data_IF_056247920325
#
_entry.id   IF_056247920325
#
_cell.length_a   1.000
_cell.length_b   1.000
_cell.length_c   1.000
_cell.angle_alpha   90.00
_cell.angle_beta   90.00
_cell.angle_gamma   90.00
#
_symmetry.space_group_name_H-M   'P 1'
#
loop_
_entity.id
_entity.type
_entity.pdbx_description
1 polymer ?
#
# COMPACT_ATOMS: atom_id res chain seq x y z
N UNK A 1 38.60 -2.07 40.88
CA UNK A 1 39.49 -1.78 40.13
C UNK A 1 40.26 -2.78 38.79
N UNK A 2 40.39 -2.48 37.43
CA UNK A 2 41.14 -3.44 36.47
C UNK A 2 40.64 -5.18 36.81
N UNK A 3 40.52 -5.68 35.56
CA UNK A 3 40.89 -5.33 33.84
C UNK A 3 40.95 -6.65 33.24
N UNK A 4 40.72 -6.83 32.27
CA UNK A 4 40.77 -8.38 31.80
C UNK A 4 41.60 -9.64 32.06
N UNK A 5 40.71 -10.72 31.77
CA UNK A 5 41.85 -11.91 30.98
C UNK A 5 41.00 -12.03 29.68
N UNK A 6 42.15 -11.46 28.71
CA UNK A 6 41.76 -12.63 27.49
C UNK A 6 43.04 -13.21 27.35
N UNK A 7 42.86 -15.04 27.03
CA UNK A 7 44.12 -16.05 26.50
C UNK A 7 43.36 -16.80 26.20
N UNK A 8 43.91 -17.87 25.75
CA UNK A 8 43.48 -19.13 24.64
C UNK A 8 42.24 -19.26 24.08
N UNK A 9 42.21 -19.92 22.85
CA UNK A 9 42.84 -20.05 21.93
C UNK A 9 42.17 -19.48 20.46
N UNK A 10 43.11 -19.69 19.25
CA UNK A 10 44.30 -19.32 18.74
C UNK A 10 45.05 -20.46 17.97
N UNK A 11 43.86 -21.49 17.44
CA UNK A 11 44.53 -22.57 16.69
C UNK A 11 43.21 -22.91 15.72
N UNK A 12 43.58 -23.25 14.13
CA UNK A 12 44.23 -23.37 13.30
C UNK A 12 44.33 -21.97 12.61
N UNK A 13 45.44 -21.77 12.01
CA UNK A 13 45.58 -20.94 10.71
C UNK A 13 46.02 -22.26 9.44
N UNK A 14 46.02 -21.59 8.06
CA UNK A 14 46.13 -22.18 6.68
C UNK A 14 45.66 -23.73 6.31
N UNK A 15 44.59 -23.37 5.44
CA UNK A 15 45.45 -23.82 3.92
C UNK A 15 44.77 -23.53 2.52
N UNK A 16 45.40 -22.78 1.92
CA UNK A 16 44.93 -22.90 0.22
C UNK A 16 43.83 -22.39 -0.52
N UNK A 17 44.20 -21.42 -1.08
CA UNK A 17 43.76 -20.42 -2.52
C UNK A 17 42.37 -20.14 -2.89
N UNK A 18 42.46 -19.55 -4.10
CA UNK A 18 41.18 -18.29 -4.55
C UNK A 18 40.81 -19.13 -5.87
N UNK A 19 39.18 -18.71 -5.70
CA UNK A 19 38.37 -18.45 -7.31
C UNK A 19 37.95 -19.73 -7.91
N UNK A 20 36.96 -19.84 -8.41
CA UNK A 20 35.35 -19.41 -8.38
C UNK A 20 34.73 -20.42 -9.21
N UNK A 21 33.26 -19.76 -8.73
CA UNK A 21 32.35 -20.74 -9.78
C UNK A 21 31.42 -21.72 -9.26
N UNK A 22 29.61 -21.41 -9.04
CA UNK A 22 29.64 -22.94 -9.34
C UNK A 22 28.21 -23.36 -8.06
N UNK A 23 27.02 -23.46 -8.26
CA UNK A 23 25.93 -24.52 -7.88
C UNK A 23 25.50 -24.85 -6.49
N UNK A 24 24.63 -24.70 -5.79
CA UNK A 24 23.74 -24.93 -4.99
C UNK A 24 23.48 -26.72 -4.94
N UNK A 25 23.68 -27.29 -3.84
CA UNK A 25 22.75 -27.58 -2.57
C UNK A 25 22.99 -28.12 -1.30
N UNK A 26 21.96 -27.80 0.04
CA UNK A 26 22.16 -28.21 1.28
C UNK A 26 20.34 -28.75 0.61
N UNK A 27 20.64 -29.75 1.53
CA UNK A 27 19.65 -30.92 2.03
C UNK A 27 18.53 -30.25 2.71
N UNK A 28 17.22 -30.54 2.77
CA UNK A 28 16.31 -30.17 3.63
C UNK A 28 16.02 -31.79 4.77
N UNK A 29 16.20 -31.71 5.80
CA UNK A 29 15.67 -32.55 7.25
C UNK A 29 16.04 -31.59 8.76
N UNK A 30 14.64 -30.69 9.05
CA UNK A 30 14.92 -30.43 10.31
C UNK A 30 13.42 -30.84 10.50
N UNK A 31 12.88 -32.03 11.01
CA UNK A 31 11.58 -32.34 11.51
C UNK A 31 11.80 -31.77 13.05
N UNK A 32 10.00 -31.10 12.91
CA UNK A 32 9.91 -30.19 14.14
C UNK A 32 9.22 -31.45 15.17
N UNK A 33 9.79 -31.35 16.35
CA UNK A 33 9.07 -32.05 17.53
C UNK A 33 8.03 -31.52 18.33
N UNK A 34 6.91 -31.72 18.44
CA UNK A 34 5.93 -31.70 18.50
C UNK A 34 5.66 -32.17 20.10
N UNK A 35 6.05 -31.45 21.12
CA UNK A 35 5.92 -32.15 22.30
C UNK A 35 4.08 -31.92 22.99
N UNK A 36 2.96 -32.63 22.99
CA UNK A 36 1.84 -32.67 23.49
C UNK A 36 1.64 -32.77 25.32
N UNK A 37 1.03 -31.85 26.15
CA UNK A 37 0.82 -32.74 27.88
C UNK A 37 0.96 -33.81 28.02
N UNK A 38 1.28 -34.90 28.80
CA UNK A 38 0.91 -35.40 29.29
C UNK A 38 -0.17 -36.39 29.76
N UNK A 39 0.34 -37.90 29.31
CA UNK A 39 -0.25 -39.08 30.02
C UNK A 39 1.07 -40.10 29.76
N UNK A 40 0.60 -40.88 31.17
CA UNK A 40 1.67 -41.75 31.45
C UNK A 40 2.02 -43.42 31.08
N UNK A 41 3.07 -43.57 30.67
CA UNK A 41 3.38 -45.08 31.04
C UNK A 41 3.54 -45.90 29.60
N UNK A 42 4.57 -46.70 29.67
CA UNK A 42 4.91 -48.26 29.09
C UNK A 42 4.93 -48.75 27.06
N UNK A 43 5.96 -49.39 27.08
CA UNK A 43 6.17 -49.51 25.81
C UNK A 43 5.71 -51.33 26.03
N UNK A 44 6.13 -51.66 25.04
CA UNK A 44 6.84 -51.97 23.78
C UNK A 44 6.96 -52.20 22.30
N UNK A 45 8.00 -52.31 21.79
CA UNK A 45 8.65 -52.62 20.06
C UNK A 45 7.92 -53.92 19.66
N UNK A 46 8.43 -54.55 18.55
CA UNK A 46 8.31 -53.50 17.39
C UNK A 46 7.68 -54.35 15.94
N UNK A 47 7.68 -54.08 14.70
CA UNK A 47 8.52 -54.63 13.78
C UNK A 47 8.15 -53.96 12.23
N UNK A 48 8.57 -53.83 10.98
CA UNK A 48 8.92 -54.06 9.84
C UNK A 48 7.65 -53.62 8.72
N UNK A 49 7.66 -52.72 7.82
CA UNK A 49 6.36 -53.35 6.54
C UNK A 49 6.17 -52.40 5.83
N UNK A 50 6.77 -52.02 4.82
CA UNK A 50 6.28 -51.40 3.50
C UNK A 50 5.30 -52.10 3.16
N UNK A 51 3.80 -51.54 2.54
CA UNK A 51 3.14 -52.50 2.09
C UNK A 51 2.21 -51.06 0.64
N UNK A 52 2.69 -51.53 -0.72
CA UNK A 52 1.71 -50.90 -1.81
C UNK A 52 0.16 -50.63 -1.62
N UNK A 53 -0.31 -49.88 -2.04
CA UNK A 53 -1.87 -49.68 -2.05
C UNK A 53 -2.74 -50.72 -3.03
N UNK A 54 -3.91 -51.15 -2.94
CA UNK A 54 -5.11 -50.52 -3.22
C UNK A 54 -6.36 -50.13 -3.60
N UNK A 55 -7.27 -49.34 -4.32
CA UNK A 55 -8.09 -49.24 -3.72
C UNK A 55 -8.59 -47.67 -4.48
N UNK A 56 -9.12 -47.80 -5.80
CA UNK A 56 -10.06 -46.92 -6.78
C UNK A 56 -11.46 -47.05 -5.54
N UNK A 57 -12.03 -45.71 -5.63
CA UNK A 57 -12.94 -45.47 -5.41
C UNK A 57 -13.88 -44.51 -5.31
N UNK A 58 -14.63 -44.20 -6.13
CA UNK A 58 -16.15 -43.11 -6.99
C UNK A 58 -15.48 -41.75 -6.67
N UNK A 59 -15.64 -40.62 -7.84
CA UNK A 59 -15.47 -39.69 -7.70
C UNK A 59 -16.98 -39.06 -7.44
N UNK A 60 -17.27 -37.83 -6.63
CA UNK A 60 -18.61 -36.83 -6.15
C UNK A 60 -17.62 -35.28 -6.10
N UNK A 61 -17.78 -34.88 -7.10
CA UNK A 61 -17.40 -33.55 -7.37
C UNK A 61 -18.00 -32.24 -6.25
N UNK A 62 -17.29 -32.17 -5.31
CA UNK A 62 -17.51 -30.64 -4.38
C UNK A 62 -16.43 -30.00 -3.46
N UNK A 63 -16.27 -29.03 -4.32
CA UNK A 63 -15.24 -28.24 -3.10
C UNK A 63 -14.52 -28.14 -2.17
N UNK A 64 -13.29 -28.27 -2.19
CA UNK A 64 -12.19 -27.61 -0.78
C UNK A 64 -11.75 -26.15 -1.48
N UNK A 65 -12.49 -25.63 -0.64
CA UNK A 65 -11.28 -24.07 -0.37
C UNK A 65 -10.41 -23.79 0.01
N UNK A 66 -9.61 -23.43 -0.80
CA UNK A 66 -7.68 -23.35 0.17
C UNK A 66 -7.96 -22.43 1.80
N UNK A 67 -7.41 -23.50 2.79
CA UNK A 67 -7.03 -23.26 3.96
C UNK A 67 -6.39 -22.16 4.21
N UNK A 68 -6.46 -21.53 4.90
CA UNK A 68 -5.90 -20.23 5.05
C UNK A 68 -4.01 -19.72 5.44
N UNK A 69 -3.06 -21.42 5.55
CA UNK A 69 -1.86 -20.90 6.04
C UNK A 69 -0.99 -21.39 5.76
N UNK A 70 -0.95 -20.50 4.22
CA UNK A 70 0.15 -21.33 3.47
C UNK A 70 0.44 -19.77 2.03
N UNK A 71 0.04 -18.64 2.50
CA UNK A 71 0.13 -17.67 1.97
C UNK A 71 1.37 -16.63 2.58
N UNK A 72 1.86 -16.88 3.57
CA UNK A 72 2.81 -15.83 4.00
C UNK A 72 4.23 -15.80 3.83
N UNK A 73 4.67 -16.10 3.70
CA UNK A 73 6.54 -16.72 3.54
C UNK A 73 7.06 -16.78 2.29
N UNK A 74 6.99 -16.12 1.08
CA UNK A 74 7.36 -15.94 0.00
C UNK A 74 6.79 -14.78 -0.67
N UNK A 75 7.63 -13.76 -0.12
CA UNK A 75 7.80 -12.72 -0.92
C UNK A 75 9.45 -12.26 -0.49
N UNK A 76 10.38 -11.57 -1.27
CA UNK A 76 11.84 -10.97 -1.41
C UNK A 76 12.94 -11.75 -1.38
N UNK A 77 13.50 -12.26 -2.34
CA UNK A 77 14.83 -12.39 -2.52
C UNK A 77 15.65 -11.36 -3.65
N UNK A 78 15.97 -10.39 -3.47
CA UNK A 78 17.28 -10.05 -4.23
C UNK A 78 16.77 -9.76 -5.84
N UNK A 79 16.27 -9.42 -6.47
CA UNK A 79 15.60 -9.17 -7.34
C UNK A 79 15.57 -8.02 -8.48
N UNK A 80 15.97 -7.70 -9.72
CA UNK A 80 15.63 -5.77 -9.72
C UNK A 80 14.05 -5.69 -10.02
N UNK A 81 13.51 -4.78 -9.73
CA UNK A 81 12.30 -4.13 -9.30
C UNK A 81 11.06 -4.72 -10.07
N UNK A 82 11.21 -5.16 -11.22
CA UNK A 82 10.73 -5.33 -12.72
C UNK A 82 10.16 -6.69 -13.14
N UNK A 83 10.75 -7.67 -12.16
CA UNK A 83 10.04 -9.24 -12.63
C UNK A 83 9.51 -9.22 -11.13
N UNK A 84 7.82 -9.51 -11.24
CA UNK A 84 6.87 -9.56 -10.15
C UNK A 84 6.92 -11.25 -9.89
N UNK A 85 6.85 -11.75 -8.72
CA UNK A 85 5.78 -11.86 -7.96
C UNK A 85 5.61 -11.25 -6.14
N UNK A 86 4.70 -11.04 -6.26
CA UNK A 86 3.89 -10.69 -4.85
C UNK A 86 2.47 -10.52 -5.14
N UNK A 87 1.94 -12.11 -4.92
CA UNK A 87 0.60 -12.58 -5.09
C UNK A 87 -0.15 -11.85 -4.03
N UNK A 88 -0.48 -10.39 -3.70
CA UNK A 88 -1.35 -9.89 -3.01
C UNK A 88 -2.96 -10.21 -4.09
N UNK A 89 -3.44 -10.78 -3.55
CA UNK A 89 -4.48 -10.65 -4.46
C UNK A 89 -5.38 -9.60 -4.70
N UNK A 90 -5.28 -8.74 -5.80
CA UNK A 90 -5.69 -7.64 -6.96
C UNK A 90 -6.91 -8.31 -7.54
N UNK A 91 -7.93 -7.19 -7.52
CA UNK A 91 -9.45 -7.64 -8.32
C UNK A 91 -10.03 -8.35 -7.63
N UNK A 92 -10.96 -8.88 -8.51
CA UNK A 92 -11.72 -10.10 -8.37
C UNK A 92 -10.92 -11.34 -8.39
N UNK A 93 -10.02 -11.48 -9.47
CA UNK A 93 -9.23 -12.31 -10.07
C UNK A 93 -7.60 -12.36 -10.31
N UNK A 94 -7.34 -11.57 -9.15
CA UNK A 94 -6.20 -11.58 -9.09
C UNK A 94 -5.09 -11.25 -9.96
N UNK A 95 -5.73 -9.97 -10.72
CA UNK A 95 -5.11 -9.52 -12.11
C UNK A 95 -5.17 -7.89 -11.52
N UNK A 96 -4.01 -6.83 -11.77
CA UNK A 96 -3.93 -5.71 -11.78
C UNK A 96 -4.91 -5.09 -12.08
N UNK A 97 -5.20 -3.62 -11.61
CA UNK A 97 -6.42 -2.56 -11.69
C UNK A 97 -6.08 -1.92 -13.39
N UNK A 98 -6.58 -1.91 -13.95
CA UNK A 98 -6.31 -1.65 -15.37
C UNK A 98 -6.25 0.15 -14.97
N UNK A 99 -6.47 0.41 -14.30
CA UNK A 99 -6.91 1.77 -14.01
C UNK A 99 -6.76 2.54 -13.30
N UNK A 100 -6.25 3.57 -12.43
CA UNK A 100 -5.59 4.22 -11.44
C UNK A 100 -5.73 5.53 -11.20
N UNK A 101 -6.28 5.98 -10.26
CA UNK A 101 -5.93 7.46 -10.13
C UNK A 101 -5.73 7.98 -8.54
N UNK A 102 -4.90 8.32 -8.23
CA UNK A 102 -3.97 9.04 -7.07
C UNK A 102 -4.18 10.26 -6.95
N UNK A 103 -4.86 10.76 -6.29
CA UNK A 103 -5.21 11.99 -6.23
C UNK A 103 -4.68 12.66 -4.74
N UNK A 104 -3.31 13.29 -4.90
CA UNK A 104 -2.94 14.27 -3.87
C UNK A 104 -4.02 15.44 -3.65
N UNK A 105 -3.35 16.05 -2.89
CA UNK A 105 -4.06 17.14 -1.90
C UNK A 105 -3.70 18.58 -2.57
N UNK A 106 -2.89 18.66 -2.93
CA UNK A 106 -2.19 19.99 -3.77
C UNK A 106 -2.96 21.14 -4.34
N UNK A 107 -2.60 22.15 -3.97
CA UNK A 107 -3.33 23.28 -4.82
C UNK A 107 -3.56 23.57 -6.03
N UNK A 108 -2.72 23.02 -6.55
CA UNK A 108 -3.29 22.70 -8.29
C UNK A 108 -4.28 22.27 -8.78
N UNK A 109 -4.90 21.45 -8.20
CA UNK A 109 -6.57 20.78 -8.11
C UNK A 109 -7.50 21.67 -8.44
N UNK A 110 -6.99 23.35 -7.37
CA UNK A 110 -8.34 24.03 -7.63
C UNK A 110 -8.33 24.65 -8.80
N UNK A 111 -9.94 24.72 -9.23
CA UNK A 111 -10.61 24.98 -10.62
C UNK A 111 -10.00 24.31 -11.76
N UNK A 112 -9.72 22.88 -11.39
CA UNK A 112 -8.69 22.16 -12.63
C UNK A 112 -9.92 21.34 -13.28
N UNK A 113 -11.59 21.26 -12.92
CA UNK A 113 -12.31 20.66 -13.64
C UNK A 113 -11.68 18.71 -13.93
N UNK A 114 -10.56 18.21 -13.39
CA UNK A 114 -10.11 16.70 -13.33
C UNK A 114 -11.32 16.13 -12.89
N UNK A 115 -12.64 16.24 -11.98
CA UNK A 115 -13.38 15.45 -11.47
C UNK A 115 -13.34 14.18 -11.90
N UNK A 116 -14.40 13.83 -13.18
CA UNK A 116 -15.30 13.68 -14.77
C UNK A 116 -13.96 12.60 -15.04
N UNK A 117 -12.26 13.15 -15.26
CA UNK A 117 -11.07 12.22 -15.08
C UNK A 117 -11.22 11.38 -14.14
N UNK A 118 -10.86 11.83 -12.81
CA UNK A 118 -10.45 10.75 -11.90
C UNK A 118 -11.52 10.04 -11.56
N UNK A 119 -13.00 10.07 -11.31
CA UNK A 119 -14.08 9.46 -11.56
C UNK A 119 -14.40 8.16 -12.52
N UNK A 120 -13.69 8.67 -13.74
CA UNK A 120 -13.40 7.31 -14.77
C UNK A 120 -12.39 6.54 -14.46
N UNK A 121 -11.29 6.42 -13.27
CA UNK A 121 -10.81 5.04 -13.16
C UNK A 121 -11.24 3.98 -12.27
N UNK A 122 -10.72 2.68 -12.38
CA UNK A 122 -11.04 1.75 -11.31
C UNK A 122 -10.70 2.09 -10.08
N UNK A 123 -9.87 2.39 -9.75
CA UNK A 123 -9.59 2.54 -8.31
C UNK A 123 -9.06 4.13 -8.14
N UNK A 124 -9.46 4.58 -7.11
CA UNK A 124 -8.97 5.82 -6.20
C UNK A 124 -8.44 6.26 -4.90
N UNK A 125 -7.30 6.43 -4.75
CA UNK A 125 -6.62 6.94 -3.48
C UNK A 125 -6.65 8.03 -3.43
N UNK A 126 -7.20 8.43 -2.10
CA UNK A 126 -6.73 9.64 -1.67
C UNK A 126 -6.15 10.13 -0.27
N UNK A 127 -6.05 11.27 0.11
CA UNK A 127 -5.36 11.45 1.25
C UNK A 127 -5.65 12.08 2.26
N UNK A 128 -5.54 11.56 3.64
CA UNK A 128 -5.86 12.33 4.97
C UNK A 128 -7.55 12.81 4.92
N UNK A 129 -8.50 12.08 4.58
CA UNK A 129 -9.90 12.55 4.74
C UNK A 129 -10.00 13.96 4.21
N UNK A 130 -9.57 14.59 2.39
CA UNK A 130 -9.93 15.53 2.42
C UNK A 130 -11.42 15.40 2.45
N UNK A 131 -12.14 17.18 2.43
CA UNK A 131 -13.62 17.44 1.96
C UNK A 131 -13.63 17.16 0.23
N UNK A 132 -15.27 16.90 0.62
CA UNK A 132 -16.10 16.22 -0.58
C UNK A 132 -16.22 17.18 -1.76
N UNK A 133 -16.39 18.40 -1.09
CA UNK A 133 -17.14 19.66 -1.28
C UNK A 133 -16.51 20.25 -2.71
N UNK A 134 -15.72 19.55 -3.24
CA UNK A 134 -14.66 20.08 -4.43
C UNK A 134 -14.88 18.88 -5.70
N UNK A 135 -16.07 18.00 -5.90
CA UNK A 135 -16.02 16.97 -7.19
C UNK A 135 -16.02 17.19 -7.96
N UNK A 136 -16.29 18.55 -8.50
CA UNK A 136 -16.27 18.85 -10.32
C UNK A 136 -14.44 19.07 -10.45
N UNK A 137 -13.48 19.26 -9.73
CA UNK A 137 -12.31 18.99 -10.12
C UNK A 137 -11.68 18.23 -9.31
N UNK A 138 -12.10 17.44 -8.26
CA UNK A 138 -11.64 16.14 -7.88
C UNK A 138 -12.23 14.71 -7.37
N UNK A 139 -13.24 14.78 -8.33
CA UNK A 139 -14.07 13.57 -8.51
C UNK A 139 -15.02 13.33 -6.80
N UNK A 140 -15.45 12.00 -7.05
CA UNK A 140 -16.62 11.57 -5.87
C UNK A 140 -15.88 9.72 -5.42
N UNK A 141 -15.48 9.30 -6.38
CA UNK A 141 -15.42 8.11 -6.20
C UNK A 141 -14.16 7.96 -5.35
N UNK A 142 -14.14 7.07 -4.68
CA UNK A 142 -12.91 6.66 -3.46
C UNK A 142 -12.92 5.49 -3.02
N UNK A 143 -11.74 4.17 -3.54
CA UNK A 143 -11.32 2.99 -3.05
C UNK A 143 -10.31 3.12 -1.99
N UNK A 144 -9.53 3.82 -1.79
CA UNK A 144 -8.83 3.71 -0.65
C UNK A 144 -8.84 5.37 -0.60
N UNK A 145 -9.17 5.21 1.19
CA UNK A 145 -8.52 6.77 1.73
C UNK A 145 -7.38 6.40 3.00
N UNK A 146 -6.30 7.37 2.57
CA UNK A 146 -5.79 7.10 3.95
C UNK A 146 -5.71 7.93 5.35
N UNK A 147 -5.41 7.73 6.41
CA UNK A 147 -5.77 8.86 7.75
C UNK A 147 -4.51 8.70 8.23
N UNK A 148 -3.90 9.51 8.34
CA UNK A 148 -3.04 10.19 9.36
C UNK A 148 -3.78 10.23 10.55
N UNK A 149 -2.92 9.40 11.85
CA UNK A 149 -3.81 9.38 13.29
C UNK A 149 -3.66 10.30 13.93
N UNK A 150 -2.91 11.13 13.77
CA UNK A 150 -3.05 13.09 14.16
C UNK A 150 -4.27 13.37 13.88
N UNK A 151 -4.88 13.06 12.33
CA UNK A 151 -6.51 13.83 12.35
C UNK A 151 -7.24 13.06 13.38
N UNK A 152 -7.46 11.63 13.92
CA UNK A 152 -8.04 11.14 14.91
C UNK A 152 -8.39 12.04 16.11
N UNK A 153 -7.41 12.16 16.58
CA UNK A 153 -6.61 12.68 17.73
C UNK A 153 -7.14 14.50 18.00
N UNK A 154 -7.26 15.18 16.89
CA UNK A 154 -7.81 16.63 16.59
C UNK A 154 -9.34 16.48 17.29
N UNK A 155 -9.18 17.46 18.42
CA UNK A 155 -10.07 18.19 19.70
C UNK A 155 -11.23 18.47 18.96
N UNK A 156 -10.98 19.29 18.02
CA UNK A 156 -12.29 20.01 16.52
C UNK A 156 -12.97 18.64 15.88
N UNK A 157 -12.01 17.62 15.50
CA UNK A 157 -12.59 16.43 14.35
C UNK A 157 -12.97 15.45 15.03
N UNK A 158 -12.05 14.70 16.00
CA UNK A 158 -12.88 13.26 16.17
C UNK A 158 -12.09 13.17 17.65
N UNK A 159 -11.80 14.03 18.05
CA UNK A 159 -11.51 13.53 19.74
C UNK A 159 -11.20 12.34 20.62
N UNK A 160 -10.20 12.23 19.57
CA UNK A 160 -9.35 10.61 19.55
C UNK A 160 -10.70 9.18 19.52
N UNK A 161 -11.76 9.29 19.38
CA UNK A 161 -12.89 8.22 19.37
C UNK A 161 -12.95 8.01 20.80
N UNK A 162 -12.69 8.74 21.61
CA UNK A 162 -13.02 8.11 22.99
C UNK A 162 -14.48 7.50 23.57
N UNK A 163 -15.08 8.79 23.21
CA UNK A 163 -16.39 8.82 23.64
C UNK A 163 -17.29 9.25 22.04
N UNK A 164 -17.29 10.42 21.50
CA UNK A 164 -17.89 11.08 20.48
C UNK A 164 -17.36 10.47 18.82
N UNK A 165 -18.09 9.45 18.83
CA UNK A 165 -17.81 8.39 17.53
C UNK A 165 -18.53 8.55 16.61
N UNK A 166 -20.03 9.05 16.56
CA UNK A 166 -21.00 8.79 15.35
C UNK A 166 -20.38 10.11 14.14
N UNK A 167 -19.70 11.32 14.82
CA UNK A 167 -19.40 11.93 13.59
C UNK A 167 -18.18 11.63 12.58
N UNK A 168 -17.47 10.80 12.93
CA UNK A 168 -16.52 9.85 12.17
C UNK A 168 -16.93 9.23 11.43
N UNK A 169 -18.02 8.22 11.99
CA UNK A 169 -18.70 7.14 11.05
C UNK A 169 -19.52 7.80 9.77
N UNK A 170 -20.05 9.30 10.23
CA UNK A 170 -20.81 10.29 9.76
C UNK A 170 -19.65 10.59 8.30
N UNK A 171 -18.83 10.89 8.61
CA UNK A 171 -17.50 11.61 8.02
C UNK A 171 -17.10 10.22 6.67
N UNK A 172 -16.91 9.13 7.43
CA UNK A 172 -17.06 7.94 6.14
C UNK A 172 -17.97 7.58 5.23
N UNK A 173 -19.14 7.61 5.72
CA UNK A 173 -20.15 7.37 5.04
C UNK A 173 -20.37 8.27 3.69
N UNK A 174 -19.23 9.80 3.84
CA UNK A 174 -19.04 10.76 2.38
C UNK A 174 -18.43 10.08 1.19
N UNK A 175 -17.59 8.91 1.98
CA UNK A 175 -16.58 8.60 0.72
C UNK A 175 -17.55 7.04 -0.05
N UNK A 176 -18.29 6.82 0.24
CA UNK A 176 -19.05 5.77 0.00
C UNK A 176 -18.31 4.39 0.97
N UNK A 177 -18.06 3.20 0.21
CA UNK A 177 -17.28 2.08 0.68
C UNK A 177 -15.86 1.92 0.74
N UNK A 178 -15.25 3.10 1.44
CA UNK A 178 -13.44 3.17 1.07
C UNK A 178 -13.01 1.94 1.96
N UNK A 179 -11.79 1.41 1.31
CA UNK A 179 -10.80 1.18 2.64
C UNK A 179 -10.36 2.17 3.27
N UNK A 180 -10.47 2.39 4.56
CA UNK A 180 -9.50 3.43 4.78
C UNK A 180 -8.40 3.09 5.83
N UNK A 181 -7.46 3.78 5.20
CA UNK A 181 -5.99 3.06 5.06
C UNK A 181 -4.53 3.78 6.46
N UNK A 182 -4.45 3.13 7.41
CA UNK A 182 -3.94 3.58 8.67
C UNK A 182 -2.32 3.43 8.62
N UNK A 183 -1.58 4.03 8.88
CA UNK A 183 -0.02 4.13 9.43
C UNK A 183 -0.24 3.97 10.86
N UNK A 184 -0.75 2.83 11.63
CA UNK A 184 -1.25 2.62 13.34
C UNK A 184 0.09 2.34 13.82
N UNK A 185 1.45 1.97 13.29
CA UNK A 185 2.28 1.76 14.03
C UNK A 185 3.71 2.47 14.12
N UNK A 186 3.25 3.74 12.74
CA UNK A 186 4.21 4.57 12.62
C UNK A 186 4.74 5.18 13.85
N UNK A 187 4.00 5.50 14.92
CA UNK A 187 4.77 6.17 15.90
C UNK A 187 3.55 5.40 17.12
N UNK A 188 3.98 4.77 18.38
CA UNK A 188 3.46 3.79 19.26
C UNK A 188 2.50 4.63 20.05
N UNK A 189 2.42 5.67 20.28
CA UNK A 189 1.41 6.61 20.89
C UNK A 189 0.13 7.12 19.66
N UNK A 190 0.00 6.39 18.20
CA UNK A 190 -1.29 6.00 17.02
C UNK A 190 -1.96 4.92 17.34
N UNK A 191 -1.47 3.80 17.59
CA UNK A 191 -1.74 2.02 18.14
C UNK A 191 -3.09 2.33 18.39
N UNK A 192 -3.33 3.19 19.62
CA UNK A 192 -4.66 2.82 20.59
C UNK A 192 -6.11 3.94 19.91
N UNK A 193 -5.39 5.04 19.51
CA UNK A 193 -6.56 5.19 18.10
C UNK A 193 -6.85 4.87 16.87
N UNK A 194 -5.87 4.29 16.49
CA UNK A 194 -6.07 3.64 15.04
C UNK A 194 -6.76 2.35 15.31
N UNK A 195 -6.59 1.78 16.54
CA UNK A 195 -7.70 0.48 17.02
C UNK A 195 -9.05 0.83 17.44
N UNK A 196 -9.05 2.12 18.20
CA UNK A 196 -10.65 2.85 18.43
C UNK A 196 -11.37 3.15 16.59
N UNK A 197 -10.60 3.46 15.80
CA UNK A 197 -10.85 3.82 14.66
C UNK A 197 -11.61 2.43 14.05
N UNK A 198 -10.65 1.52 14.06
CA UNK A 198 -11.66 -0.29 13.50
C UNK A 198 -12.48 -0.43 14.05
N UNK A 199 -12.70 -0.68 15.51
CA UNK A 199 -13.67 -0.65 16.31
C UNK A 199 -15.04 0.07 16.12
N UNK A 200 -14.59 1.37 15.67
CA UNK A 200 -16.01 2.33 15.55
C UNK A 200 -16.56 2.36 14.62
N UNK A 201 -16.21 1.87 12.94
CA UNK A 201 -16.43 1.07 11.89
C UNK A 201 -17.43 0.26 12.29
N UNK A 202 -16.58 -1.26 12.45
CA UNK A 202 -17.47 -1.79 13.05
C UNK A 202 -18.24 -1.81 13.93
N UNK A 203 -18.26 -1.57 15.43
CA UNK A 203 -19.39 -1.47 15.96
C UNK A 203 -20.89 -0.39 15.18
N UNK A 204 -20.41 0.43 14.53
CA UNK A 204 -21.34 1.34 13.81
C UNK A 204 -22.32 0.17 12.40
N UNK A 205 -21.34 -0.30 11.78
CA UNK A 205 -21.71 -1.21 10.77
C UNK A 205 -21.39 -0.54 9.79
N UNK A 206 -20.49 0.02 9.38
CA UNK A 206 -19.96 0.92 8.51
C UNK A 206 -19.57 0.34 7.26
N UNK A 207 -19.83 0.47 5.76
CA UNK A 207 -19.40 0.01 4.81
C UNK A 207 -17.79 0.25 4.35
N UNK A 208 -17.16 1.72 5.32
CA UNK A 208 -16.02 2.35 5.60
C UNK A 208 -15.32 0.64 6.21
N UNK A 209 -13.71 0.27 5.90
CA UNK A 209 -13.37 -0.97 6.94
C UNK A 209 -11.80 -0.14 6.70
N UNK A 210 -11.66 -0.13 8.15
CA UNK A 210 -10.20 0.28 8.30
C UNK A 210 -9.02 -1.18 7.93
N UNK A 211 -8.04 -0.66 7.51
CA UNK A 211 -6.86 -1.67 7.06
C UNK A 211 -5.38 -0.63 7.37
N UNK A 212 -4.79 -1.56 8.62
CA UNK A 212 -3.74 -0.87 8.80
C UNK A 212 -2.28 -1.22 7.94
N UNK A 213 -1.62 -0.01 7.51
CA UNK A 213 -0.49 -0.28 7.05
C UNK A 213 0.68 -1.59 7.15
N UNK A 214 1.11 -1.68 6.49
CA UNK A 214 2.41 -3.05 7.13
C UNK A 214 3.58 -2.60 7.27
N UNK A 215 4.07 -2.60 8.08
CA UNK A 215 5.45 -1.84 8.69
C UNK A 215 6.49 -1.99 8.19
N UNK A 216 7.00 -3.20 7.49
CA UNK A 216 7.89 -3.80 6.91
C UNK A 216 7.71 -3.57 5.81
N UNK A 217 6.83 -3.21 4.57
CA UNK A 217 6.54 -2.44 3.64
C UNK A 217 7.15 -0.88 3.62
N UNK A 218 6.64 -0.26 4.49
CA UNK A 218 6.87 1.27 4.85
C UNK A 218 8.44 1.44 5.28
N UNK A 219 9.08 0.45 5.98
CA UNK A 219 10.61 0.25 6.15
C UNK A 219 11.04 -0.29 5.12
N UNK A 220 10.88 -0.86 4.39
CA UNK A 220 11.45 -1.35 2.63
C UNK A 220 11.46 -0.40 2.35
N UNK A 221 10.21 0.30 1.90
CA UNK A 221 10.21 1.49 0.88
C UNK A 221 11.06 2.98 1.29
N UNK A 222 11.37 2.95 2.24
CA UNK A 222 12.00 4.35 2.79
C UNK A 222 13.71 3.58 2.35
N UNK A 223 13.93 2.32 2.90
CA UNK A 223 15.27 2.22 3.01
C UNK A 223 15.62 1.48 0.93
N UNK A 224 14.80 1.50 0.86
CA UNK A 224 14.27 1.47 -0.94
C UNK A 224 15.06 2.85 -1.55
N UNK A 225 14.61 3.77 -1.03
CA UNK A 225 14.34 5.66 -1.39
C UNK A 225 15.71 5.88 -1.15
N UNK A 226 15.88 5.78 0.24
CA UNK A 226 16.85 6.80 0.60
C UNK A 226 18.35 6.05 0.21
N UNK A 227 18.33 4.48 -0.36
CA UNK A 227 19.35 3.99 -1.70
C UNK A 227 19.49 4.53 -2.57
N UNK A 228 18.63 5.70 -3.00
CA UNK A 228 18.55 6.33 -4.25
C UNK A 228 19.08 7.89 -3.92
N UNK A 229 18.82 8.16 -2.91
CA UNK A 229 19.63 9.35 -2.30
C UNK A 229 18.66 10.21 -2.08
N UNK A 230 16.82 9.71 -1.90
CA UNK A 230 15.96 10.41 -1.55
C UNK A 230 16.01 10.65 0.28
N UNK A 231 16.93 11.91 0.47
CA UNK A 231 17.01 12.12 2.03
C UNK A 231 15.73 12.93 2.78
N UNK A 232 14.43 12.04 2.87
CA UNK A 232 13.75 12.74 3.73
C UNK A 232 13.91 12.01 5.02
N UNK A 233 13.26 12.64 6.50
CA UNK A 233 13.05 12.27 7.45
C UNK A 233 11.88 11.09 7.67
N UNK A 234 11.11 11.09 6.58
CA UNK A 234 10.25 10.03 6.23
C UNK A 234 9.39 10.52 4.84
N UNK A 235 9.28 9.61 4.15
CA UNK A 235 8.47 9.27 2.93
C UNK A 235 7.29 10.22 3.32
N UNK A 236 6.54 10.80 2.63
CA UNK A 236 5.10 11.19 2.25
C UNK A 236 3.81 10.30 2.66
N UNK A 237 2.61 10.64 3.09
CA UNK A 237 1.82 9.35 2.57
C UNK A 237 1.48 9.26 1.24
N UNK A 238 1.68 10.51 0.47
CA UNK A 238 1.66 10.35 -1.08
C UNK A 238 2.63 9.49 -2.07
N UNK A 239 3.68 9.57 -1.45
CA UNK A 239 4.80 8.88 -1.90
C UNK A 239 4.85 7.03 -1.56
N UNK A 240 4.23 7.31 -0.57
CA UNK A 240 4.01 5.54 -0.22
C UNK A 240 3.26 5.12 -0.83
N UNK A 241 2.28 5.61 -1.33
CA UNK A 241 0.61 4.99 -1.87
C UNK A 241 0.81 5.31 -3.48
N UNK A 242 1.92 6.17 -3.63
CA UNK A 242 2.25 6.12 -5.24
C UNK A 242 3.16 4.94 -5.48
N UNK A 243 4.36 4.44 -4.84
CA UNK A 243 4.88 3.38 -4.61
C UNK A 243 3.87 1.95 -4.85
N UNK A 244 2.70 1.72 -3.61
CA UNK A 244 2.07 0.86 -3.62
C UNK A 244 1.04 0.73 -5.09
N UNK A 245 0.93 2.00 -5.56
CA UNK A 245 0.12 1.90 -7.06
C UNK A 245 1.10 1.39 -7.96
N UNK A 246 1.93 1.66 -7.85
CA UNK A 246 3.02 0.89 -9.19
C UNK A 246 2.79 -0.64 -8.84
N UNK A 247 2.47 -1.22 -7.82
CA UNK A 247 2.47 -2.08 -8.07
C UNK A 247 0.80 -2.94 -8.30
N UNK A 248 0.05 -2.52 -7.73
CA UNK A 248 -1.53 -2.25 -7.85
C UNK A 248 -1.87 -1.96 -9.49
N UNK A 249 -1.50 -1.55 -9.91
CA UNK A 249 -2.26 -0.91 -11.24
C UNK A 249 -1.18 -1.12 -12.34
N UNK A 250 -1.91 -1.10 -13.60
CA UNK A 250 -1.74 -1.51 -15.10
C UNK A 250 -1.04 0.03 -15.43
N UNK A 251 -2.11 1.07 -15.66
CA UNK A 251 -1.85 2.30 -15.36
C UNK A 251 -2.29 3.27 -14.78
N UNK A 252 -1.36 4.19 -13.76
CA UNK A 252 -1.47 4.83 -12.95
C UNK A 252 -1.39 6.45 -13.27
N UNK A 253 -2.16 7.21 -13.04
CA UNK A 253 -2.58 8.30 -13.17
C UNK A 253 -2.33 9.65 -12.06
N UNK A 254 -1.65 10.13 -11.77
CA UNK A 254 -1.07 10.79 -10.14
C UNK A 254 -1.64 12.53 -10.55
N UNK A 255 -2.72 12.93 -9.67
CA UNK A 255 -3.54 13.95 -9.83
C UNK A 255 -3.23 15.51 -8.34
N UNK A 256 -2.75 16.40 -8.66
CA UNK A 256 -2.71 17.17 -6.90
C UNK A 256 -0.93 17.07 -6.72
N UNK A 257 -0.58 16.61 -7.32
CA UNK A 257 1.07 16.20 -6.72
C UNK A 257 1.43 17.42 -7.54
N UNK A 258 2.10 18.54 -6.82
CA UNK A 258 2.42 19.76 -6.76
C UNK A 258 2.74 20.47 -5.26
N UNK A 259 4.41 20.12 -5.14
CA UNK A 259 4.74 20.58 -3.69
C UNK A 259 5.32 22.57 -3.75
N UNK A 260 5.11 23.26 -4.92
CA UNK A 260 5.43 24.39 -5.20
C UNK A 260 4.33 25.16 -4.64
N UNK A 261 4.69 26.56 -4.43
CA UNK A 261 3.64 27.51 -4.22
C UNK A 261 3.18 28.50 -5.44
N UNK A 262 3.63 27.96 -6.33
CA UNK A 262 3.15 28.59 -8.10
C UNK A 262 3.07 27.56 -8.91
N UNK A 263 2.09 27.47 -9.39
CA UNK A 263 2.21 26.64 -10.47
C UNK A 263 2.51 26.88 -11.70
N UNK A 264 3.09 25.53 -13.11
CA UNK A 264 4.04 26.38 -13.96
C UNK A 264 3.52 27.64 -14.81
N UNK A 265 2.74 28.68 -14.66
CA UNK A 265 2.23 29.90 -15.52
C UNK A 265 3.06 30.60 -14.10
N UNK A 266 3.39 30.03 -13.05
CA UNK A 266 4.15 31.24 -12.14
C UNK A 266 2.70 31.76 -11.40
N UNK A 267 1.70 31.49 -10.95
CA UNK A 267 0.42 31.92 -10.68
C UNK A 267 0.08 31.32 -9.33
N UNK A 268 0.59 32.31 -7.58
CA UNK A 268 0.14 31.80 -6.95
C UNK A 268 -0.78 30.46 -6.58
N UNK A 269 -0.78 29.63 -6.04
CA UNK A 269 -1.30 28.58 -5.27
C UNK A 269 -1.58 28.55 -3.72
N UNK A 270 -2.68 28.05 -2.88
CA UNK A 270 -2.85 27.10 -1.79
C UNK A 270 -2.11 26.10 -1.66
N UNK A 271 -1.57 26.00 -0.74
CA UNK A 271 -1.17 24.20 -0.07
C UNK A 271 -2.13 23.47 -0.52
N UNK A 272 -3.00 23.44 -0.40
CA UNK A 272 -4.31 22.24 -0.61
C UNK A 272 -5.71 22.77 -1.83
N UNK A 273 -6.19 21.97 -2.76
CA UNK A 273 -7.28 22.95 -3.23
C UNK A 273 -8.42 23.01 -2.43
N UNK A 274 -8.22 22.78 -0.86
CA UNK A 274 -9.21 22.99 -0.23
C UNK A 274 -9.16 23.78 1.30
N UNK A 275 -7.81 24.11 1.25
CA UNK A 275 -6.99 25.40 2.52
C UNK A 275 -5.81 25.62 1.92
N UNK A 276 -5.15 26.43 2.78
CA UNK A 276 -3.57 26.75 2.92
C UNK A 276 -2.95 26.54 4.59
N UNK A 277 -2.90 25.42 4.41
CA UNK A 277 -2.36 24.82 5.75
C UNK A 277 -1.05 23.71 5.19
N UNK A 278 0.50 24.50 5.27
CA UNK A 278 1.09 23.76 5.40
C UNK A 278 1.55 22.09 5.96
N UNK A 279 2.32 21.66 5.60
CA UNK A 279 2.52 20.34 6.17
C UNK A 279 3.86 20.69 6.83
N UNK A 280 4.36 19.91 8.25
CA UNK A 280 4.99 20.21 9.16
C UNK A 280 6.41 20.51 8.55
N UNK A 281 7.14 21.35 8.77
CA UNK A 281 8.73 21.83 8.35
C UNK A 281 9.55 20.27 8.46
N UNK A 282 10.29 19.91 7.59
CA UNK A 282 11.51 19.59 7.79
C UNK A 282 10.98 17.56 7.86
N UNK A 283 9.65 17.15 8.13
CA UNK A 283 9.22 15.92 8.07
C UNK A 283 9.31 15.27 6.41
N UNK A 284 9.06 15.92 5.71
CA UNK A 284 9.23 15.64 4.10
C UNK A 284 10.00 16.36 3.07
N UNK A 285 10.37 15.56 2.16
CA UNK A 285 11.07 16.10 1.34
C UNK A 285 10.30 16.00 -0.05
N UNK A 286 9.59 17.07 -0.01
CA UNK A 286 8.40 16.64 -1.39
C UNK A 286 8.63 16.82 -2.57
N UNK A 287 9.72 18.18 -2.91
CA UNK A 287 10.63 18.45 -3.48
C UNK A 287 11.11 17.56 -4.39
N UNK A 288 11.62 16.74 -3.32
CA UNK A 288 12.88 15.66 -3.97
C UNK A 288 11.79 14.25 -4.19
N UNK A 289 10.56 14.25 -3.60
CA UNK A 289 9.58 13.09 -3.44
C UNK A 289 9.00 13.55 -5.52
N UNK A 290 8.41 15.09 -5.75
CA UNK A 290 8.16 14.96 -7.05
C UNK A 290 9.25 15.16 -8.14
N UNK A 291 10.41 15.09 -7.83
CA UNK A 291 11.28 15.02 -9.00
C UNK A 291 11.30 13.55 -9.26
N UNK A 292 11.21 12.53 -8.53
CA UNK A 292 11.05 11.11 -8.83
C UNK A 292 9.54 10.77 -9.26
N UNK A 293 8.55 11.69 -9.24
CA UNK A 293 7.37 11.10 -9.98
C UNK A 293 7.62 12.01 -11.48
N UNK A 294 8.22 12.87 -11.53
CA UNK A 294 8.55 13.32 -12.77
C UNK A 294 9.49 12.33 -13.35
N UNK A 295 10.78 12.17 -12.84
CA UNK A 295 11.53 10.99 -13.68
C UNK A 295 10.60 9.71 -13.89
N UNK A 296 9.92 9.29 -13.32
CA UNK A 296 8.63 8.14 -13.45
C UNK A 296 7.78 8.32 -14.57
N UNK A 297 7.52 9.56 -14.76
CA UNK A 297 6.65 10.07 -15.87
C UNK A 297 7.43 10.17 -16.97
N UNK A 298 8.42 10.34 -17.13
CA UNK A 298 9.40 10.75 -18.28
C UNK A 298 10.13 9.10 -19.09
N UNK A 299 9.72 8.21 -17.91
CA UNK A 299 9.97 6.72 -18.10
C UNK A 299 8.50 6.09 -18.48
N UNK A 300 7.75 6.68 -18.60
CA UNK A 300 6.28 5.87 -18.98
C UNK A 300 5.98 5.37 -17.64
N UNK A 301 6.69 5.06 -16.49
CA UNK A 301 6.23 4.44 -15.93
C UNK A 301 4.77 5.18 -14.57
N UNK A 302 4.32 6.09 -14.73
CA UNK A 302 2.91 6.84 -14.64
C UNK A 302 2.76 7.85 -15.60
N UNK A 303 1.63 8.49 -15.67
CA UNK A 303 1.28 9.46 -16.08
C UNK A 303 0.94 10.75 -14.53
N UNK A 304 1.67 11.83 -15.02
CA UNK A 304 1.58 12.98 -13.57
C UNK A 304 0.62 14.18 -14.41
N UNK A 305 -0.20 14.57 -13.89
CA UNK A 305 -1.37 15.42 -14.64
C UNK A 305 -1.34 16.48 -14.12
N UNK A 306 -0.82 17.60 -14.28
CA UNK A 306 -0.14 19.32 -13.96
C UNK A 306 -1.22 20.15 -14.31
N UNK A 307 -1.92 20.00 -15.49
CA UNK A 307 -3.22 20.76 -16.14
C UNK A 307 -4.53 20.68 -15.31
N UNK A 308 -5.17 21.54 -17.09
CA UNK A 308 -6.52 21.11 -17.03
C UNK A 308 -6.61 19.71 -17.73
N UNK A 309 -7.95 19.15 -17.59
CA UNK A 309 -8.39 17.89 -18.74
C UNK A 309 -7.89 18.29 -20.41
N UNK A 310 -7.72 17.14 -20.91
CA UNK A 310 -7.72 17.14 -22.49
C UNK A 310 -9.12 17.86 -22.69
N UNK A 311 -9.64 18.41 -23.75
CA UNK A 311 -10.85 18.51 -24.43
C UNK A 311 -11.24 17.53 -24.97
N UNK A 312 -12.52 17.08 -24.10
CA UNK A 312 -13.17 16.02 -25.11
C UNK A 312 -13.86 16.17 -26.21
N UNK A 313 -13.12 15.58 -27.23
CA UNK A 313 -13.98 15.89 -28.52
C UNK A 313 -15.25 15.19 -28.57
N UNK A 314 -16.37 15.44 -28.30
CA UNK A 314 -17.69 15.23 -28.13
C UNK A 314 -17.67 15.37 -29.77
N UNK A 315 -17.61 14.04 -30.54
CA UNK A 315 -17.38 13.24 -31.98
C UNK A 315 -19.32 13.66 -32.30
N UNK A 316 -20.11 14.71 -32.64
CA UNK A 316 -21.27 15.06 -32.69
C UNK A 316 -21.54 14.10 -33.60
N UNK A 317 -22.96 13.07 -34.23
CA UNK A 317 -22.98 12.90 -34.99
C UNK A 317 -23.63 13.25 -36.27
N UNK A 318 -22.69 13.05 -37.29
CA UNK A 318 -22.91 14.04 -38.59
C UNK A 318 -24.42 13.58 -38.87
N UNK A 319 -25.17 14.62 -39.42
CA UNK A 319 -26.85 14.89 -39.39
C UNK A 319 -26.82 13.61 -40.45
N UNK A 320 -27.96 12.49 -40.24
CA UNK A 320 -27.57 11.70 -41.18
C UNK A 320 -28.20 12.31 -42.25
N UNK A 321 -27.44 12.06 -44.09
CA UNK A 321 -28.71 12.24 -44.81
C UNK A 321 -29.88 11.38 -44.96
N UNK A 322 -30.95 12.35 -44.91
CA UNK A 322 -32.41 11.95 -45.17
C UNK A 322 -32.10 11.34 -46.73
N UNK A 323 -32.28 10.27 -46.77
CA UNK A 323 -32.58 9.86 -48.63
C UNK A 323 -33.75 9.95 -48.84
N UNK A 324 -34.07 10.94 -49.48
CA UNK A 324 -34.98 11.11 -50.72
C UNK A 324 -35.19 9.98 -51.40
N UNK A 325 -36.41 9.18 -51.77
CA UNK A 325 -37.10 8.61 -52.56
C UNK A 325 -38.26 8.94 -52.50
#
# INVERSE_FOLDING_TARGET
MHFSLLNFILLLLLQFTRSPRSSCRISRSLSVLAIPPSFVSSAPHPRDGCISAPGEGYFINSLPGPTPEVAASQCWEGGPVWERPCAWSVGADGAPYDSCAVVGNGGILHNSGCGPEIDRAQFVIRFNLPPMGFSEHVGTKSSVITVNPSILVLRYRFRGLSRWRRPFVEAMGTYGAPLLLIPAFSFIGFTAVSSQALYTLEDFGSLARAVFMNPEYLAGLDGHWHRRGLRAKRLSSGFMLVNAALELCQHLTLYGFWPFPTDPEGRPLSHHYYDNQPSKPGVHAMPDEFTRYLGMHLQGALRLHLGPPAPQFHLTPSPGTKGGK
#
